data_IF_601966611480
#
_entry.id   IF_601966611480
#
_cell.length_a   1.000
_cell.length_b   1.000
_cell.length_c   1.000
_cell.angle_alpha   90.00
_cell.angle_beta   90.00
_cell.angle_gamma   90.00
#
_symmetry.space_group_name_H-M   'P 1'
#
loop_
_entity.id
_entity.type
_entity.pdbx_description
1 polymer ?
#
# COMPACT_ATOMS: atom_id res chain seq x y z
N UNK A 1 -17.05 2.10 6.46
CA UNK A 1 -16.48 1.73 8.17
C UNK A 1 -15.61 3.29 8.47
N UNK A 2 -16.41 3.11 10.22
CA UNK A 2 -16.03 4.06 10.58
C UNK A 2 -14.76 3.44 11.90
N UNK A 3 -13.37 4.22 11.00
CA UNK A 3 -11.88 4.02 11.54
C UNK A 3 -11.34 4.26 12.60
N UNK A 4 -12.33 5.40 13.22
CA UNK A 4 -12.26 5.81 14.82
C UNK A 4 -13.48 5.91 15.47
N UNK A 5 -14.32 4.90 16.12
CA UNK A 5 -15.79 5.01 16.68
C UNK A 5 -15.09 5.77 18.22
N UNK A 6 -13.95 5.04 18.83
CA UNK A 6 -13.82 4.79 20.44
C UNK A 6 -12.17 5.03 20.39
N UNK A 7 -11.82 5.83 21.64
CA UNK A 7 -10.60 5.41 22.03
C UNK A 7 -10.28 4.84 22.67
N UNK A 8 -10.80 3.59 22.72
CA UNK A 8 -10.73 1.94 22.74
C UNK A 8 -9.87 1.23 21.89
N UNK A 9 -10.04 1.72 20.33
CA UNK A 9 -9.61 0.76 19.02
C UNK A 9 -8.41 1.78 19.45
N UNK A 10 -7.89 2.84 19.24
CA UNK A 10 -6.79 3.36 19.96
C UNK A 10 -5.94 2.56 21.04
N UNK A 11 -6.19 2.37 22.31
CA UNK A 11 -5.55 1.58 23.12
C UNK A 11 -5.76 0.50 23.05
N UNK A 12 -6.02 -0.12 22.35
CA UNK A 12 -5.90 -2.06 21.91
C UNK A 12 -4.69 -2.18 20.80
N UNK A 13 -4.89 -1.30 19.73
CA UNK A 13 -3.61 -0.99 18.77
C UNK A 13 -2.44 -0.40 19.64
N UNK A 14 -1.95 0.02 20.77
CA UNK A 14 -1.03 0.39 21.33
C UNK A 14 -0.96 -0.50 22.36
N UNK A 15 -1.34 -1.46 22.97
CA UNK A 15 -1.18 -2.56 23.86
C UNK A 15 -1.15 -3.55 23.13
N UNK A 16 -1.75 -4.29 22.23
CA UNK A 16 -1.66 -5.39 20.84
C UNK A 16 0.20 -4.50 20.40
N UNK A 17 0.66 -3.45 20.13
CA UNK A 17 1.87 -3.11 19.73
C UNK A 17 2.95 -3.52 20.95
N UNK A 18 2.56 -3.27 21.93
CA UNK A 18 4.03 -3.26 22.79
C UNK A 18 3.91 -4.84 23.36
N UNK A 19 2.32 -5.72 23.30
CA UNK A 19 2.44 -7.26 23.51
C UNK A 19 3.43 -8.03 22.12
N UNK A 20 3.31 -7.33 21.40
CA UNK A 20 4.06 -7.71 19.94
C UNK A 20 5.58 -7.72 19.70
N UNK A 21 5.97 -6.28 20.38
CA UNK A 21 7.32 -5.68 20.73
C UNK A 21 7.81 -6.52 21.96
N UNK A 22 7.60 -7.02 22.95
CA UNK A 22 7.75 -7.73 23.99
C UNK A 22 8.12 -9.48 23.63
N UNK A 23 7.06 -9.66 22.30
CA UNK A 23 6.99 -10.88 22.12
C UNK A 23 8.12 -11.19 20.73
N UNK A 24 8.20 -10.24 20.23
CA UNK A 24 9.72 -10.07 19.08
C UNK A 24 10.37 -10.30 19.84
N UNK A 25 11.28 -9.06 20.96
CA UNK A 25 12.09 -9.33 21.61
C UNK A 25 12.39 -10.37 22.89
N UNK A 26 11.59 -11.48 23.31
CA UNK A 26 11.46 -12.49 24.12
C UNK A 26 11.97 -13.64 23.19
N UNK A 27 11.17 -13.76 21.87
CA UNK A 27 11.82 -14.49 20.37
C UNK A 27 12.97 -14.57 20.05
N UNK A 28 13.68 -13.61 20.40
CA UNK A 28 15.54 -13.09 19.75
C UNK A 28 16.01 -14.74 19.87
N UNK A 29 16.07 -15.40 20.88
CA UNK A 29 16.73 -16.52 21.15
C UNK A 29 16.37 -17.83 20.30
N UNK A 30 15.23 -17.79 19.63
CA UNK A 30 14.48 -18.74 18.99
C UNK A 30 15.02 -18.45 17.46
N UNK A 31 14.79 -19.56 17.13
CA UNK A 31 15.38 -19.45 15.37
C UNK A 31 13.86 -18.66 14.99
N UNK A 32 14.71 -17.69 14.08
CA UNK A 32 13.48 -16.49 13.87
C UNK A 32 12.49 -16.77 12.71
N UNK A 33 12.64 -18.43 12.28
CA UNK A 33 11.15 -18.59 11.48
C UNK A 33 9.91 -18.93 12.69
N UNK A 34 10.70 -19.37 14.11
CA UNK A 34 9.77 -19.87 14.67
C UNK A 34 9.35 -18.61 15.81
N UNK A 35 10.07 -17.56 15.83
CA UNK A 35 9.77 -15.85 16.15
C UNK A 35 8.49 -15.77 15.16
N UNK A 36 8.67 -15.68 14.27
CA UNK A 36 7.36 -15.30 13.12
C UNK A 36 6.36 -16.31 12.97
N UNK A 37 6.29 -17.66 13.09
CA UNK A 37 5.56 -18.34 13.82
C UNK A 37 4.52 -17.81 14.82
N UNK A 38 5.19 -17.72 15.74
CA UNK A 38 4.42 -17.67 17.45
C UNK A 38 3.66 -15.76 17.31
N UNK A 39 4.77 -14.94 16.86
CA UNK A 39 4.07 -13.30 15.88
C UNK A 39 2.37 -13.85 14.97
N UNK A 40 2.76 -14.23 14.15
CA UNK A 40 1.51 -14.83 13.23
C UNK A 40 0.09 -15.39 14.17
N UNK A 41 0.90 -16.22 14.68
CA UNK A 41 -0.24 -16.90 15.47
C UNK A 41 -1.08 -16.33 16.43
N UNK A 42 0.20 -15.08 17.52
CA UNK A 42 -0.54 -14.18 18.47
C UNK A 42 -1.24 -13.13 17.65
N UNK A 43 -1.22 -12.67 16.14
CA UNK A 43 -2.21 -11.69 15.42
C UNK A 43 -3.23 -12.49 15.31
N UNK A 44 -3.44 -13.72 15.07
CA UNK A 44 -4.34 -14.16 14.68
C UNK A 44 -5.11 -14.62 15.85
N UNK A 45 -4.92 -14.59 16.97
CA UNK A 45 -5.70 -14.91 18.39
C UNK A 45 -5.91 -13.55 18.83
N UNK A 46 -5.45 -12.61 18.62
CA UNK A 46 -6.07 -11.33 18.51
C UNK A 46 -7.14 -10.86 18.08
N UNK A 47 -7.35 -11.12 16.57
CA UNK A 47 -7.99 -11.48 15.67
C UNK A 47 -9.43 -11.68 16.16
N UNK A 48 -8.73 -12.63 16.75
CA UNK A 48 -10.17 -13.56 17.19
C UNK A 48 -10.80 -13.18 17.89
N UNK A 49 -10.29 -12.34 18.73
CA UNK A 49 -10.59 -11.35 19.96
C UNK A 49 -11.40 -10.26 19.17
N UNK A 50 -10.41 -9.43 18.76
CA UNK A 50 -10.77 -7.86 18.68
C UNK A 50 -11.65 -7.78 17.40
N UNK A 51 -11.17 -8.52 16.03
CA UNK A 51 -11.92 -8.61 14.95
C UNK A 51 -12.89 -9.25 14.64
N UNK A 52 -12.76 -10.67 15.25
CA UNK A 52 -14.14 -11.37 14.92
C UNK A 52 -15.05 -11.25 15.98
N UNK A 53 -14.82 -10.93 17.10
CA UNK A 53 -16.06 -10.98 18.47
C UNK A 53 -16.25 -9.30 18.37
N UNK A 54 -15.36 -8.59 18.82
CA UNK A 54 -15.41 -7.30 18.88
C UNK A 54 -15.73 -6.34 18.11
N UNK A 55 -15.47 -6.83 16.62
CA UNK A 55 -15.93 -5.85 15.78
C UNK A 55 -15.16 -4.61 15.10
N UNK A 56 -13.67 -4.82 15.80
CA UNK A 56 -13.47 -3.37 15.89
C UNK A 56 -12.48 -3.58 14.23
N UNK A 57 -12.51 -1.83 13.80
CA UNK A 57 -11.68 -1.36 12.55
C UNK A 57 -10.13 -0.84 12.47
N UNK A 58 -9.90 -0.30 13.58
CA UNK A 58 -8.69 -0.11 13.23
C UNK A 58 -7.66 -1.26 13.69
N UNK A 59 -8.04 -2.03 14.61
CA UNK A 59 -7.21 -3.20 15.37
C UNK A 59 -7.11 -3.85 14.05
N UNK A 60 -8.48 -4.48 13.17
CA UNK A 60 -8.49 -5.09 12.34
C UNK A 60 -7.52 -4.70 11.09
N UNK A 61 -7.27 -3.61 10.79
CA UNK A 61 -6.23 -2.82 9.67
C UNK A 61 -4.71 -3.24 10.15
N UNK A 62 -4.47 -3.03 11.46
CA UNK A 62 -2.78 -3.35 12.22
C UNK A 62 -2.70 -4.71 11.97
N UNK A 63 -3.78 -5.93 12.73
CA UNK A 63 -3.70 -7.19 12.83
C UNK A 63 -3.23 -7.90 11.55
N UNK A 64 -3.93 -7.61 9.82
CA UNK A 64 -4.11 -8.00 9.06
C UNK A 64 -3.34 -7.74 8.90
N UNK A 65 -2.42 -6.37 8.51
CA UNK A 65 -0.99 -6.31 8.11
C UNK A 65 0.29 -7.04 8.93
N UNK A 66 0.00 -6.71 10.41
CA UNK A 66 1.34 -7.53 11.21
C UNK A 66 1.01 -8.90 10.81
N UNK A 67 -0.09 -9.78 10.85
CA UNK A 67 -0.26 -11.07 9.86
C UNK A 67 0.38 -11.83 8.58
N UNK A 68 0.37 -10.66 7.95
CA UNK A 68 0.92 -10.94 6.36
C UNK A 68 2.12 -10.78 6.11
N UNK A 69 2.49 -9.52 7.05
CA UNK A 69 4.23 -9.63 7.57
C UNK A 69 4.72 -10.66 8.66
N UNK A 70 4.44 -11.31 8.94
CA UNK A 70 4.82 -12.42 10.00
C UNK A 70 4.91 -14.01 8.38
N UNK A 71 3.79 -13.83 8.30
CA UNK A 71 3.36 -15.09 7.13
C UNK A 71 5.17 -14.90 6.55
N UNK A 72 4.77 -13.47 5.86
CA UNK A 72 5.75 -13.02 4.88
C UNK A 72 7.80 -13.60 5.05
N UNK A 73 7.66 -12.77 6.43
CA UNK A 73 9.03 -12.91 7.15
C UNK A 73 9.38 -14.53 7.32
N UNK A 74 7.91 -15.85 7.58
CA UNK A 74 9.03 -16.60 7.60
C UNK A 74 9.53 -17.39 6.41
N UNK A 75 9.07 -17.05 5.25
CA UNK A 75 10.48 -17.40 3.98
C UNK A 75 11.59 -16.55 3.81
N UNK A 76 11.65 -15.37 4.62
CA UNK A 76 12.80 -14.84 4.71
C UNK A 76 14.14 -15.24 5.86
N UNK A 77 13.27 -15.89 6.61
CA UNK A 77 14.10 -16.34 7.98
C UNK A 77 14.02 -17.88 8.24
N UNK A 78 13.40 -18.57 7.24
CA UNK A 78 13.27 -20.12 7.10
C UNK A 78 14.38 -20.34 6.00
N UNK A 79 15.38 -19.68 5.71
CA UNK A 79 16.47 -19.96 4.96
C UNK A 79 17.07 -20.57 6.13
N UNK A 80 17.93 -20.28 7.13
CA UNK A 80 18.61 -20.68 8.49
C UNK A 80 18.16 -21.88 8.58
N UNK A 81 16.81 -22.17 8.38
CA UNK A 81 16.41 -23.87 8.77
C UNK A 81 16.71 -24.78 7.79
N UNK A 82 16.67 -24.25 6.32
CA UNK A 82 17.49 -24.89 5.49
C UNK A 82 18.84 -25.35 5.22
N UNK A 83 19.64 -24.32 5.59
CA UNK A 83 21.08 -24.25 6.00
C UNK A 83 21.45 -25.37 7.06
N UNK A 84 20.96 -25.45 8.15
CA UNK A 84 21.19 -26.34 9.08
C UNK A 84 20.96 -27.77 8.66
N UNK A 85 20.35 -27.81 7.65
CA UNK A 85 19.89 -29.54 7.22
C UNK A 85 20.93 -29.96 5.97
N UNK A 86 22.07 -29.23 5.54
CA UNK A 86 23.19 -29.72 5.10
C UNK A 86 24.25 -28.81 4.98
N UNK A 87 25.18 -29.52 5.11
CA UNK A 87 26.53 -28.68 5.29
C UNK A 87 27.18 -28.88 3.70
N UNK A 88 26.97 -27.90 3.08
CA UNK A 88 27.39 -27.34 1.65
C UNK A 88 27.80 -26.32 1.94
N UNK A 89 29.70 -26.84 2.10
CA UNK A 89 30.46 -25.36 2.21
C UNK A 89 30.78 -25.19 0.41
N UNK A 90 30.72 -23.81 0.02
CA UNK A 90 31.33 -24.04 -1.13
C UNK A 90 32.80 -23.95 -0.94
N UNK A 91 33.26 -24.80 -2.49
CA UNK A 91 34.53 -24.63 -2.49
C UNK A 91 35.64 -23.39 -3.17
N UNK A 92 34.50 -22.93 -4.19
CA UNK A 92 34.96 -21.64 -4.53
C UNK A 92 34.08 -20.39 -4.86
N UNK A 93 34.94 -18.81 -4.96
CA UNK A 93 33.96 -18.16 -4.75
C UNK A 93 33.00 -17.48 -6.03
N UNK A 94 33.09 -18.43 -6.83
CA UNK A 94 31.88 -18.61 -8.03
C UNK A 94 30.66 -19.69 -7.73
N UNK A 95 31.17 -20.38 -6.37
CA UNK A 95 30.20 -21.40 -6.35
C UNK A 95 29.32 -20.72 -5.00
N UNK A 96 29.95 -19.70 -3.82
CA UNK A 96 29.55 -19.13 -3.11
C UNK A 96 28.72 -18.23 -3.81
N UNK A 97 29.06 -17.47 -4.60
CA UNK A 97 27.88 -16.29 -5.08
C UNK A 97 26.23 -16.73 -5.87
N UNK A 98 26.78 -18.33 -6.38
CA UNK A 98 25.67 -18.74 -7.22
C UNK A 98 24.70 -19.22 -5.97
N UNK A 99 25.62 -20.24 -5.13
CA UNK A 99 24.60 -20.51 -3.79
C UNK A 99 23.39 -20.07 -2.84
N UNK A 100 24.26 -18.10 -2.91
CA UNK A 100 23.88 -17.09 -2.10
C UNK A 100 22.42 -16.55 -3.09
N UNK A 101 22.47 -16.75 -4.15
CA UNK A 101 21.73 -16.01 -5.07
C UNK A 101 20.43 -17.62 -5.25
N UNK A 102 20.82 -18.96 -4.94
CA UNK A 102 19.76 -19.43 -4.88
C UNK A 102 18.97 -19.42 -3.22
N UNK A 103 19.99 -19.25 -2.53
CA UNK A 103 19.24 -19.18 -1.38
C UNK A 103 18.06 -18.07 -1.30
N UNK A 104 19.03 -16.64 -1.85
CA UNK A 104 17.94 -15.85 -1.94
C UNK A 104 16.58 -15.71 -2.90
N UNK A 105 16.62 -16.34 -4.34
CA UNK A 105 15.84 -16.74 -4.91
C UNK A 105 14.87 -17.68 -4.03
N UNK A 106 15.18 -18.75 -3.58
CA UNK A 106 14.26 -19.65 -2.61
C UNK A 106 13.03 -18.74 -1.35
N UNK A 107 14.50 -18.14 -0.45
CA UNK A 107 13.35 -17.10 0.31
C UNK A 107 12.26 -15.80 -0.31
N UNK A 108 12.85 -15.99 -1.32
CA UNK A 108 11.90 -14.58 -2.02
C UNK A 108 10.05 -15.42 -2.65
N UNK A 109 10.55 -16.46 -2.96
CA UNK A 109 9.05 -17.80 -3.12
C UNK A 109 8.70 -18.00 -2.01
N UNK A 110 9.25 -18.42 -0.89
CA UNK A 110 8.63 -19.00 0.45
C UNK A 110 8.01 -17.50 0.90
N UNK A 111 8.35 -16.60 0.70
CA UNK A 111 7.63 -15.31 1.12
C UNK A 111 6.74 -14.59 0.48
N UNK A 112 6.75 -15.20 -1.34
CA UNK A 112 5.47 -14.60 -1.65
C UNK A 112 4.59 -15.35 -1.46
N UNK A 113 5.16 -16.59 -0.98
CA UNK A 113 4.32 -18.04 -0.87
C UNK A 113 3.40 -17.81 0.51
N UNK A 114 4.26 -16.96 1.22
CA UNK A 114 3.92 -16.96 2.54
C UNK A 114 2.63 -15.68 2.99
N UNK A 115 3.12 -14.39 1.62
CA UNK A 115 2.22 -13.51 2.04
C UNK A 115 0.77 -14.52 1.07
N UNK A 116 0.69 -14.84 0.36
CA UNK A 116 -0.31 -15.38 -0.42
C UNK A 116 -1.24 -16.13 0.61
N UNK A 117 -0.41 -16.85 1.00
CA UNK A 117 -1.44 -18.20 2.15
C UNK A 117 -1.64 -17.25 3.40
N UNK A 118 -0.86 -16.02 3.93
CA UNK A 118 -1.11 -15.36 4.75
C UNK A 118 -2.64 -14.68 4.55
N UNK A 119 -2.41 -13.68 3.23
CA UNK A 119 -4.12 -13.45 2.89
C UNK A 119 -4.76 -14.10 2.69
N UNK A 120 -4.83 -15.03 2.21
CA UNK A 120 -5.79 -15.92 1.94
C UNK A 120 -6.44 -16.78 3.23
N UNK A 121 -5.79 -17.11 3.87
CA UNK A 121 -5.96 -17.67 5.06
C UNK A 121 -7.31 -16.30 6.25
N UNK A 122 -6.47 -14.99 6.17
CA UNK A 122 -6.49 -14.07 7.17
C UNK A 122 -8.23 -13.73 5.93
N UNK A 123 -8.20 -13.74 5.00
CA UNK A 123 -9.57 -13.20 4.22
C UNK A 123 -10.45 -13.90 4.52
N UNK A 124 -10.45 -15.58 4.39
CA UNK A 124 -11.51 -16.45 4.90
C UNK A 124 -12.05 -16.54 5.95
N UNK A 125 -11.08 -16.09 7.14
CA UNK A 125 -11.54 -16.16 8.36
C UNK A 125 -12.28 -14.73 8.55
N UNK A 126 -11.81 -13.87 8.60
CA UNK A 126 -12.36 -12.44 9.00
C UNK A 126 -12.83 -11.83 8.07
N UNK A 127 -12.83 -11.98 6.95
CA UNK A 127 -13.68 -10.92 5.58
C UNK A 127 -13.34 -9.61 5.73
N UNK A 128 -11.94 -9.21 6.21
CA UNK A 128 -11.52 -7.85 6.23
C UNK A 128 -11.75 -7.36 4.89
N UNK A 129 -11.77 -6.22 4.25
CA UNK A 129 -11.77 -5.52 3.04
C UNK A 129 -10.27 -5.33 2.38
N UNK A 130 -9.70 -4.99 3.78
CA UNK A 130 -8.25 -4.33 3.29
C UNK A 130 -7.15 -5.23 3.25
N UNK A 131 -7.58 -6.52 3.27
CA UNK A 131 -7.01 -7.70 3.19
C UNK A 131 -6.05 -8.05 1.87
N UNK A 132 -6.88 -7.79 1.19
CA UNK A 132 -6.21 -8.09 -0.34
C UNK A 132 -5.71 -7.22 -0.85
N UNK A 133 -6.09 -5.73 -0.52
CA UNK A 133 -5.35 -4.56 -0.88
C UNK A 133 -3.47 -4.90 -0.27
N UNK A 134 -3.66 -5.16 1.26
CA UNK A 134 -2.33 -5.29 1.81
C UNK A 134 -1.96 -6.31 1.29
N UNK A 135 -2.22 -7.71 0.77
CA UNK A 135 -1.86 -9.15 0.25
C UNK A 135 -0.97 -8.71 -0.77
N UNK A 136 -1.66 -7.61 -2.08
CA UNK A 136 -0.54 -7.04 -3.11
C UNK A 136 0.23 -6.30 -2.85
N UNK A 137 -0.14 -5.33 -1.98
CA UNK A 137 0.66 -4.31 -1.49
C UNK A 137 2.12 -5.07 -0.72
N UNK A 138 2.29 -6.08 -0.32
CA UNK A 138 3.25 -6.60 0.65
C UNK A 138 3.81 -7.24 -0.61
N UNK A 139 3.29 -8.11 -1.46
CA UNK A 139 3.64 -8.70 -2.50
C UNK A 139 5.02 -7.38 -3.58
N UNK A 140 4.18 -6.06 -3.64
CA UNK A 140 4.97 -5.09 -4.48
C UNK A 140 6.35 -4.56 -3.39
N UNK A 141 5.81 -4.33 -1.89
CA UNK A 141 6.88 -4.12 -1.21
C UNK A 141 8.14 -5.20 -1.15
N UNK A 142 7.76 -6.31 -1.33
CA UNK A 142 8.80 -7.52 -1.59
C UNK A 142 9.67 -7.65 -2.14
N UNK A 143 8.98 -7.09 -3.41
CA UNK A 143 9.49 -6.86 -4.68
C UNK A 143 10.50 -5.97 -4.74
N UNK A 144 10.14 -4.84 -4.08
CA UNK A 144 11.51 -3.67 -3.78
C UNK A 144 12.46 -3.91 -2.90
N UNK A 145 11.90 -4.29 -1.64
CA UNK A 145 13.08 -4.94 -1.34
C UNK A 145 14.12 -5.84 -1.53
N UNK A 146 13.59 -7.19 -2.48
CA UNK A 146 14.45 -7.75 -3.32
C UNK A 146 15.06 -7.45 -4.42
N UNK A 147 15.07 -6.23 -5.27
CA UNK A 147 15.63 -5.55 -5.72
C UNK A 147 16.40 -4.42 -5.12
N UNK A 148 16.52 -4.26 -4.08
CA UNK A 148 17.56 -3.29 -3.27
C UNK A 148 18.32 -4.50 -3.00
N UNK A 149 18.09 -5.44 -2.16
CA UNK A 149 19.12 -6.73 -1.97
C UNK A 149 19.94 -7.16 -2.86
N UNK A 150 19.48 -7.35 -3.75
CA UNK A 150 20.25 -7.59 -4.98
C UNK A 150 21.22 -6.47 -5.43
N UNK A 151 20.69 -5.80 -5.40
CA UNK A 151 21.82 -4.19 -5.85
C UNK A 151 21.60 -3.84 -7.48
N UNK A 152 20.48 -5.46 -7.94
CA UNK A 152 20.48 -4.75 -9.66
C UNK A 152 20.22 -3.28 -10.00
N UNK A 153 20.64 -2.69 -11.29
CA UNK A 153 19.68 -1.53 -11.22
C UNK A 153 18.54 -2.04 -12.46
N UNK A 154 17.71 -1.98 -11.72
CA UNK A 154 15.98 -2.40 -11.97
C UNK A 154 15.19 -1.33 -11.76
N UNK A 155 15.51 -0.18 -11.29
CA UNK A 155 14.78 0.56 -10.97
C UNK A 155 13.75 1.33 -11.50
N UNK A 156 13.90 1.63 -13.02
CA UNK A 156 13.68 2.00 -13.90
C UNK A 156 12.79 0.70 -15.00
N UNK A 157 12.81 -0.49 -14.57
CA UNK A 157 12.24 -1.32 -14.93
C UNK A 157 11.03 -1.85 -13.73
N UNK A 158 11.10 -1.34 -12.43
CA UNK A 158 10.23 -1.26 -12.06
C UNK A 158 9.40 -0.07 -11.65
N UNK A 159 9.89 0.83 -11.94
CA UNK A 159 9.03 2.04 -11.87
C UNK A 159 7.96 1.85 -12.89
N UNK A 160 8.30 1.37 -14.28
CA UNK A 160 7.19 0.94 -15.09
C UNK A 160 6.19 0.11 -14.82
N UNK A 161 6.45 -1.57 -14.03
CA UNK A 161 6.46 -2.10 -13.92
C UNK A 161 5.02 -1.93 -12.46
N UNK A 162 5.24 -0.81 -11.75
CA UNK A 162 4.35 -0.50 -10.39
C UNK A 162 3.49 0.49 -11.60
N UNK A 163 3.44 1.35 -12.02
CA UNK A 163 2.57 2.09 -12.94
C UNK A 163 1.29 0.87 -13.72
N UNK A 164 1.92 -0.09 -14.83
CA UNK A 164 1.51 -1.16 -15.07
C UNK A 164 0.29 -1.88 -13.75
N UNK A 165 1.05 -2.25 -13.48
CA UNK A 165 0.62 -3.25 -11.97
C UNK A 165 -1.02 -2.06 -11.45
N UNK A 166 -0.18 -1.13 -11.05
CA UNK A 166 -1.48 -0.13 -10.10
C UNK A 166 -2.10 0.54 -11.54
N UNK A 167 -2.34 0.86 -12.71
CA UNK A 167 -3.16 0.76 -13.64
C UNK A 167 -4.26 -0.56 -13.90
N UNK A 168 -3.61 -1.84 -13.71
CA UNK A 168 -4.55 -2.90 -13.74
C UNK A 168 -5.50 -3.59 -12.61
N UNK A 169 -4.68 -3.18 -11.12
CA UNK A 169 -5.39 -2.85 -10.22
C UNK A 169 -6.30 -1.49 -10.02
N UNK A 170 -5.89 -0.71 -10.57
CA UNK A 170 -7.50 -0.02 -10.66
C UNK A 170 -8.14 0.11 -11.64
N UNK A 171 -8.20 -0.49 -12.54
CA UNK A 171 -9.33 -1.47 -13.57
C UNK A 171 -9.77 -2.19 -12.91
N UNK A 172 -9.15 -3.10 -12.06
CA UNK A 172 -9.98 -4.02 -11.37
C UNK A 172 -10.86 -3.52 -10.25
N UNK A 173 -10.38 -2.61 -9.57
CA UNK A 173 -11.11 -1.92 -8.57
C UNK A 173 -12.11 -1.17 -9.00
N UNK A 174 -12.41 -0.41 -10.19
CA UNK A 174 -13.30 -0.01 -10.80
C UNK A 174 -14.67 -1.46 -10.92
N UNK A 175 -14.13 -2.44 -11.24
CA UNK A 175 -14.96 -3.65 -11.62
C UNK A 175 -15.77 -3.91 -10.32
N UNK A 176 -15.10 -3.71 -9.37
CA UNK A 176 -15.46 -4.05 -7.76
C UNK A 176 -16.61 -2.74 -7.79
N UNK A 177 -16.19 -1.81 -7.62
CA UNK A 177 -17.05 -0.36 -7.80
C UNK A 177 -18.48 -0.36 -8.74
N UNK A 178 -18.34 -0.95 -9.99
CA UNK A 178 -19.38 -0.98 -10.52
C UNK A 178 -20.10 -2.89 -10.73
N UNK A 179 -19.85 -3.07 -9.55
CA UNK A 179 -20.88 -4.73 -9.52
C UNK A 179 -21.28 -4.30 -7.85
N UNK A 180 -21.53 -3.66 -6.78
CA UNK A 180 -22.41 -3.09 -6.35
C UNK A 180 -22.01 -1.42 -6.28
N UNK A 181 -23.69 -0.84 -7.25
CA UNK A 181 -24.24 0.51 -7.27
C UNK A 181 -24.33 1.35 -5.90
N UNK A 182 -25.41 0.37 -5.54
CA UNK A 182 -25.98 0.87 -3.87
C UNK A 182 -24.64 0.71 -2.88
N UNK A 183 -23.71 0.30 -3.11
CA UNK A 183 -22.87 0.71 -1.65
C UNK A 183 -23.30 -0.49 -0.87
N UNK A 184 -24.06 -1.31 -0.63
CA UNK A 184 -24.66 -2.23 0.07
C UNK A 184 -23.80 -3.05 0.65
N UNK A 185 -22.46 -3.21 0.19
CA UNK A 185 -21.80 -4.72 0.40
C UNK A 185 -20.45 -4.53 0.91
N UNK A 186 -19.69 -5.86 1.25
CA UNK A 186 -18.24 -5.16 1.33
C UNK A 186 -17.45 -4.82 -0.15
N UNK A 187 -18.13 -5.13 -1.27
CA UNK A 187 -17.38 -5.09 -2.47
C UNK A 187 -17.03 -3.54 -2.46
N UNK A 188 -18.04 -2.49 -2.00
CA UNK A 188 -17.65 -0.82 -2.33
C UNK A 188 -15.84 -0.55 -1.19
N UNK A 189 -16.09 -1.30 0.34
CA UNK A 189 -14.84 -1.28 0.63
C UNK A 189 -13.95 -1.83 0.42
N UNK A 190 -13.91 -3.53 -0.30
CA UNK A 190 -12.72 -3.75 -0.97
C UNK A 190 -12.25 -2.71 -2.06
N UNK A 191 -13.29 -2.31 -2.84
CA UNK A 191 -12.83 -1.58 -4.22
C UNK A 191 -11.99 -0.08 -3.50
N UNK A 192 -12.44 0.24 -2.36
CA UNK A 192 -11.84 1.53 -1.45
C UNK A 192 -10.22 1.19 -1.71
N UNK A 193 -9.92 0.27 -0.84
CA UNK A 193 -8.84 -0.54 -0.71
C UNK A 193 -7.55 -0.98 -1.70
N UNK A 194 -8.32 -1.10 -2.93
CA UNK A 194 -7.59 -1.32 -4.42
C UNK A 194 -7.32 -0.05 -4.63
N UNK A 195 -8.32 0.82 -4.72
CA UNK A 195 -8.05 1.92 -5.45
C UNK A 195 -6.86 2.62 -4.71
N UNK A 196 -7.01 2.59 -3.23
CA UNK A 196 -5.62 3.13 -2.32
C UNK A 196 -5.26 2.93 -2.59
N UNK A 197 -4.30 1.08 -2.65
CA UNK A 197 -3.25 1.06 -3.16
C UNK A 197 -2.58 1.18 -4.40
N UNK A 198 -3.79 0.90 -5.69
CA UNK A 198 -2.93 1.70 -6.72
C UNK A 198 -2.66 2.89 -6.95
N UNK A 199 -3.61 3.67 -6.26
CA UNK A 199 -3.28 5.21 -6.48
C UNK A 199 -1.57 5.54 -6.31
N UNK A 200 -1.33 4.69 -4.73
CA UNK A 200 -0.13 4.64 -4.44
C UNK A 200 1.12 4.33 -5.19
N UNK A 201 0.57 3.11 -5.93
CA UNK A 201 1.62 2.81 -7.24
C UNK A 201 1.58 3.24 -8.40
N UNK A 202 0.80 4.62 -8.68
CA UNK A 202 0.84 4.97 -10.00
C UNK A 202 1.39 6.24 -9.73
N UNK A 203 0.59 6.84 -8.55
CA UNK A 203 1.69 7.99 -8.33
C UNK A 203 2.87 8.04 -8.13
N UNK A 204 3.58 7.70 -7.38
CA UNK A 204 4.99 7.81 -6.75
C UNK A 204 5.98 7.59 -7.90
N UNK A 205 5.71 6.43 -8.75
CA UNK A 205 6.84 6.38 -9.54
C UNK A 205 6.68 7.43 -11.12
N UNK A 206 5.30 8.20 -11.22
CA UNK A 206 5.03 9.22 -12.06
C UNK A 206 6.13 10.22 -11.39
N UNK A 207 5.33 10.91 -10.25
CA UNK A 207 6.14 11.72 -9.11
C UNK A 207 7.68 11.86 -9.35
N UNK A 208 8.40 10.86 -8.81
CA UNK A 208 9.67 10.31 -8.98
C UNK A 208 10.11 10.65 -10.48
N UNK A 209 9.57 10.17 -11.46
CA UNK A 209 10.18 10.50 -12.41
C UNK A 209 10.27 11.65 -12.97
N UNK A 210 9.82 13.09 -12.55
CA UNK A 210 9.40 14.31 -13.20
C UNK A 210 9.97 14.60 -12.22
N UNK A 211 10.17 14.74 -10.78
CA UNK A 211 10.52 15.62 -9.54
C UNK A 211 11.76 15.65 -9.28
N UNK A 212 13.10 16.61 -9.15
CA UNK A 212 12.63 17.71 -8.82
C UNK A 212 12.71 18.43 -9.61
N UNK A 213 13.44 17.74 -11.66
CA UNK A 213 13.72 18.66 -12.71
C UNK A 213 12.64 19.11 -13.51
N UNK A 214 10.90 18.99 -13.59
CA UNK A 214 9.74 19.27 -14.11
C UNK A 214 8.70 19.90 -13.05
N UNK A 215 8.82 20.44 -12.29
CA UNK A 215 7.48 20.70 -11.17
C UNK A 215 6.66 21.18 -12.03
N UNK A 216 6.61 21.98 -13.30
CA UNK A 216 5.48 22.39 -14.11
C UNK A 216 4.47 21.13 -14.64
N UNK A 217 4.85 20.03 -15.02
CA UNK A 217 4.95 18.93 -15.37
C UNK A 217 4.11 17.93 -14.20
N UNK A 218 4.99 18.25 -12.99
CA UNK A 218 4.26 17.85 -11.89
C UNK A 218 3.12 18.12 -11.54
N UNK A 219 2.50 19.10 -11.66
CA UNK A 219 1.72 20.29 -11.15
C UNK A 219 0.59 19.47 -12.64
N UNK A 220 0.72 19.69 -13.82
CA UNK A 220 -0.09 19.61 -14.98
C UNK A 220 -0.38 17.50 -14.77
N UNK A 221 0.70 16.80 -14.06
CA UNK A 221 0.28 15.74 -13.80
C UNK A 221 -0.87 15.85 -12.48
N UNK A 222 -0.84 16.41 -11.66
CA UNK A 222 -1.53 16.22 -10.38
C UNK A 222 -2.66 17.41 -11.00
N UNK A 223 -2.75 17.96 -11.83
CA UNK A 223 -4.25 18.40 -12.68
C UNK A 223 -4.96 17.48 -13.45
N UNK A 224 -3.88 17.00 -14.02
CA UNK A 224 -4.76 15.06 -14.93
C UNK A 224 -5.45 14.22 -13.87
N UNK A 225 -4.37 13.59 -13.25
CA UNK A 225 -5.21 12.98 -11.37
C UNK A 225 -6.41 13.45 -11.42
N UNK A 226 -6.15 15.06 -10.83
CA UNK A 226 -7.46 15.41 -10.42
C UNK A 226 -8.80 15.27 -10.97
N UNK A 227 -8.85 15.83 -12.44
CA UNK A 227 -9.61 15.28 -13.37
C UNK A 227 -10.30 14.06 -13.48
N UNK A 228 -9.29 13.20 -13.55
CA UNK A 228 -9.40 11.68 -13.40
C UNK A 228 -10.94 11.27 -11.71
N UNK A 229 -9.95 11.72 -11.12
CA UNK A 229 -10.66 11.72 -9.46
C UNK A 229 -11.84 12.35 -9.61
N UNK A 230 -12.31 13.14 -10.53
CA UNK A 230 -13.84 13.84 -10.40
C UNK A 230 -14.46 12.57 -11.54
N UNK A 231 -14.01 12.65 -13.04
CA UNK A 231 -15.25 11.52 -13.19
C UNK A 231 -15.41 10.43 -12.71
N UNK A 232 -14.70 9.64 -11.86
CA UNK A 232 -14.62 8.66 -11.69
C UNK A 232 -15.45 8.88 -9.78
N UNK A 233 -15.33 9.80 -9.37
CA UNK A 233 -16.00 10.13 -8.05
C UNK A 233 -15.03 9.29 -6.84
N UNK A 234 -13.81 9.26 -6.82
CA UNK A 234 -12.63 8.59 -6.44
C UNK A 234 -11.59 9.25 -5.88
N UNK A 235 -11.38 9.89 -4.60
CA UNK A 235 -10.82 10.89 -4.20
C UNK A 235 -9.53 10.45 -4.04
N UNK A 236 -8.97 9.36 -4.03
CA UNK A 236 -7.88 8.37 -3.99
C UNK A 236 -6.57 8.75 -4.74
N UNK A 237 -6.41 9.26 -6.36
CA UNK A 237 -5.73 9.66 -6.86
C UNK A 237 -5.16 11.18 -6.60
N UNK A 238 -6.04 11.71 -6.07
CA UNK A 238 -5.88 13.24 -5.78
C UNK A 238 -5.23 13.26 -4.28
N UNK A 239 -5.61 12.89 -3.50
CA UNK A 239 -4.95 12.84 -2.43
C UNK A 239 -3.72 11.90 -2.25
N UNK A 240 -3.38 10.74 -3.13
CA UNK A 240 -2.20 10.07 -2.93
C UNK A 240 -1.08 11.51 -3.82
N UNK A 241 -1.23 12.49 -4.40
CA UNK A 241 -0.29 12.95 -5.28
C UNK A 241 -0.25 14.27 -4.48
N UNK A 242 -0.79 14.61 -3.17
CA UNK A 242 -0.98 15.79 -2.77
C UNK A 242 0.30 16.33 -1.88
N UNK A 243 1.85 15.60 -1.50
CA UNK A 243 2.56 16.23 -1.03
C UNK A 243 3.75 15.62 -2.58
N UNK A 244 3.77 15.39 -3.42
CA UNK A 244 3.93 15.90 -4.61
C UNK A 244 3.77 17.08 -5.69
N UNK A 245 2.43 17.48 -5.22
CA UNK A 245 1.98 18.78 -5.62
C UNK A 245 2.75 20.10 -4.83
N UNK A 246 2.30 20.11 -3.70
CA UNK A 246 3.14 21.01 -2.77
C UNK A 246 4.61 20.70 -3.32
N UNK A 247 5.45 19.94 -3.01
CA UNK A 247 6.68 20.08 -3.29
C UNK A 247 6.97 20.88 -4.38
N UNK A 248 6.25 20.41 -5.49
CA UNK A 248 6.37 20.59 -7.15
C UNK A 248 6.32 22.47 -7.31
N UNK A 249 5.09 23.14 -6.23
CA UNK A 249 5.47 24.29 -6.22
C UNK A 249 6.01 25.19 -5.38
N UNK A 250 6.65 24.72 -4.56
CA UNK A 250 7.55 25.08 -3.46
C UNK A 250 8.87 24.82 -4.89
N UNK A 251 9.35 23.79 -5.75
CA UNK A 251 10.16 24.18 -6.30
C UNK A 251 10.12 25.52 -7.28
N UNK A 252 9.04 25.35 -7.38
CA UNK A 252 8.31 26.92 -8.57
C UNK A 252 8.72 27.76 -7.78
N UNK A 253 7.88 28.02 -6.91
CA UNK A 253 8.16 29.30 -5.74
C UNK A 253 9.60 29.60 -5.30
N UNK A 254 10.21 28.65 -4.41
CA UNK A 254 11.45 28.87 -4.05
C UNK A 254 12.92 29.25 -4.53
N UNK A 255 12.35 30.50 -4.99
CA UNK A 255 13.39 31.10 -5.53
C UNK A 255 14.57 31.56 -3.89
N UNK A 256 15.53 31.50 -4.39
CA UNK A 256 16.78 31.40 -2.80
C UNK A 256 16.74 32.72 -1.54
N UNK A 257 15.72 34.07 -2.15
CA UNK A 257 15.16 34.78 -1.35
C UNK A 257 13.78 34.90 -0.58
N UNK A 258 12.98 33.35 -1.11
CA UNK A 258 11.58 33.45 -0.38
C UNK A 258 10.97 33.12 0.52
N UNK A 259 10.91 33.95 1.85
CA UNK A 259 10.62 33.31 3.55
C UNK A 259 10.08 32.59 3.56
N UNK A 260 8.54 33.53 2.80
CA UNK A 260 7.08 33.06 2.68
C UNK A 260 6.88 32.30 1.76
N UNK A 261 7.82 31.30 0.77
CA UNK A 261 6.73 30.40 -0.38
C UNK A 261 6.16 29.31 0.60
N UNK A 262 6.52 28.66 1.79
CA UNK A 262 5.60 27.84 2.14
C UNK A 262 4.50 28.18 2.61
N UNK A 263 4.24 29.27 3.59
CA UNK A 263 3.18 29.73 3.95
C UNK A 263 2.31 30.08 2.26
N UNK A 264 2.40 30.53 1.22
CA UNK A 264 1.67 30.51 0.19
C UNK A 264 1.58 29.48 -0.84
N UNK A 265 2.39 28.66 -0.38
CA UNK A 265 1.91 27.16 -0.95
C UNK A 265 0.62 26.44 -0.37
N UNK A 266 0.96 26.74 1.23
CA UNK A 266 -0.17 26.15 2.20
C UNK A 266 -0.74 26.73 1.82
N UNK A 267 -1.49 28.09 2.27
CA UNK A 267 -2.69 28.95 1.73
C UNK A 267 -3.36 27.79 0.37
N UNK A 268 -2.58 28.15 -0.98
CA UNK A 268 -3.22 28.11 -1.93
C UNK A 268 -3.47 26.59 -2.36
N UNK A 269 -2.59 25.78 -2.19
CA UNK A 269 -3.19 23.99 -2.31
C UNK A 269 -3.80 23.96 -0.96
N UNK A 270 -4.20 24.32 0.35
CA UNK A 270 -4.85 24.09 1.18
C UNK A 270 -6.13 24.41 0.90
N UNK A 271 -6.19 26.27 0.38
CA UNK A 271 -7.23 26.77 0.28
C UNK A 271 -7.66 26.00 -0.97
N UNK A 272 -7.83 25.35 -2.01
CA UNK A 272 -7.99 25.06 -3.04
C UNK A 272 -8.52 23.44 -3.12
N UNK A 273 -7.88 22.66 -2.30
CA UNK A 273 -8.45 21.35 -1.17
C UNK A 273 -10.01 21.90 -1.11
N UNK A 274 -10.07 22.35 0.08
CA UNK A 274 -11.09 22.88 0.84
C UNK A 274 -12.01 23.25 -0.07
N UNK A 275 -12.05 24.21 -1.23
CA UNK A 275 -12.93 24.77 -2.10
C UNK A 275 -13.20 22.82 -2.82
N UNK A 276 -12.27 22.82 -3.43
CA UNK A 276 -12.64 21.13 -3.89
C UNK A 276 -13.96 20.24 -3.32
N UNK A 277 -13.09 20.15 -2.18
CA UNK A 277 -14.10 19.47 -1.22
C UNK A 277 -15.09 19.64 -0.73
N UNK A 278 -15.62 20.95 -0.76
CA UNK A 278 -17.19 21.78 -0.32
C UNK A 278 -17.71 21.76 -1.72
N UNK A 279 -17.17 21.59 -2.70
CA UNK A 279 -17.72 21.71 -4.26
C UNK A 279 -17.46 20.32 -4.79
N UNK A 280 -17.46 19.43 -4.46
CA UNK A 280 -17.34 18.24 -5.24
C UNK A 280 -18.38 17.87 -5.83
N UNK A 281 -19.37 17.70 -6.12
CA UNK A 281 -20.60 17.68 -6.36
C UNK A 281 -20.45 18.52 -7.73
N UNK A 282 -20.46 19.93 -8.05
CA UNK A 282 -20.66 20.81 -8.57
C UNK A 282 -19.29 20.62 -9.78
N UNK A 283 -18.46 20.32 -9.13
CA UNK A 283 -17.33 20.55 -9.77
C UNK A 283 -17.08 18.93 -10.87
N UNK A 284 -17.79 18.02 -10.14
CA UNK A 284 -17.53 16.72 -11.20
C UNK A 284 -18.63 16.89 -12.03
N UNK A 285 -19.75 17.80 -11.72
CA UNK A 285 -21.07 17.75 -12.68
C UNK A 285 -20.14 18.63 -13.97
N UNK A 286 -19.23 20.02 -13.46
CA UNK A 286 -18.92 20.66 -15.05
C UNK A 286 -17.35 19.56 -15.45
N UNK A 287 -17.17 18.58 -15.03
CA UNK A 287 -15.97 18.14 -15.69
C UNK A 287 -16.75 16.81 -16.48
N UNK A 288 -17.95 16.38 -15.76
CA UNK A 288 -18.88 15.48 -16.91
C UNK A 288 -19.43 16.03 -17.95
N UNK A 289 -19.50 17.70 -18.02
CA UNK A 289 -20.83 17.77 -19.15
C UNK A 289 -18.87 17.74 -20.73
N UNK A 290 -17.94 17.81 -20.36
CA UNK A 290 -16.95 17.81 -21.08
C UNK A 290 -16.67 16.74 -21.55
N UNK A 291 -17.29 15.40 -21.16
CA UNK A 291 -17.51 14.34 -21.76
C UNK A 291 -18.79 13.64 -22.39
N UNK A 292 -18.36 13.08 -23.59
CA UNK A 292 -19.25 12.39 -24.68
C UNK A 292 -20.83 11.49 -23.67
N UNK A 293 -21.40 11.25 -24.27
CA UNK A 293 -22.92 10.79 -23.39
C UNK A 293 -22.70 9.38 -23.22
N UNK A 294 -21.94 9.11 -24.23
CA UNK A 294 -21.70 7.14 -24.39
C UNK A 294 -20.78 7.01 -23.04
N UNK A 295 -19.79 7.88 -22.49
CA UNK A 295 -18.51 7.68 -21.25
C UNK A 295 -19.77 7.91 -20.20
N UNK A 296 -20.61 8.78 -20.22
CA UNK A 296 -20.96 9.34 -19.30
C UNK A 296 -21.94 8.34 -18.58
N UNK A 297 -22.36 7.28 -19.58
CA UNK A 297 -23.93 6.43 -18.87
C UNK A 297 -23.16 5.41 -18.21
N UNK A 298 -22.08 4.73 -18.44
CA UNK A 298 -21.11 3.86 -18.34
C UNK A 298 -20.27 4.09 -16.93
N UNK A 299 -20.11 5.35 -16.34
CA UNK A 299 -19.86 6.18 -15.30
C UNK A 299 -20.55 5.50 -13.68
N UNK A 300 -20.66 5.26 -12.56
CA UNK A 300 -20.94 5.11 -11.53
C UNK A 300 -21.35 6.57 -10.98
N UNK A 301 -23.06 6.57 -11.08
CA UNK A 301 -23.67 7.53 -10.94
C UNK A 301 -23.27 8.54 -9.51
#
# INVERSE_FOLDING_TARGET
MRLITSFNDVFVVVASALLMFGTVWLTTSLPPWLGALISAALFWALSEIFVRRRRMALPALCYSFGFIAAFASIGFTGIEAVRGLGEYAPTSPETEGLWLNAQLLFALLLSYAGVGIGTLLYWRRFHVPVTIAMGIGGAVCLTWLFVLVLGENLIDAMRVADIVAGLAIFAWALRWDARDPQRTTIRSDIAFWLHLLAACMVTHPIFWAIMPDYPIAAIAVFVLLTLISLVIDRRALMMSSLLYVISAILNVMVTSTATQSLAVVAIVVGGALLILSAFWHPSRAAVLKLLPAQWRARLPR
#
